data_IF_857289809591
#
_entry.id   IF_857289809591
#
_cell.length_a   1.000
_cell.length_b   1.000
_cell.length_c   1.000
_cell.angle_alpha   90.00
_cell.angle_beta   90.00
_cell.angle_gamma   90.00
#
_symmetry.space_group_name_H-M   'P 1'
#
loop_
_entity.id
_entity.type
_entity.pdbx_description
1 polymer ?
#
# COMPACT_ATOMS: atom_id res chain seq x y z
N UNK A 1 5.04 -15.22 6.10
CA UNK A 1 4.05 -15.45 5.14
C UNK A 1 3.89 -14.52 3.98
N UNK A 2 3.85 -15.38 3.17
CA UNK A 2 3.89 -14.93 1.70
C UNK A 2 2.55 -15.04 0.95
N UNK A 3 1.94 -13.81 0.34
CA UNK A 3 0.85 -13.76 -0.29
C UNK A 3 1.14 -12.80 -1.55
N UNK A 4 0.39 -13.30 -2.98
CA UNK A 4 0.10 -12.13 -4.20
C UNK A 4 -0.86 -11.61 -3.95
N UNK A 5 -1.12 -9.79 -4.26
CA UNK A 5 -2.24 -9.14 -4.13
C UNK A 5 -3.08 -9.77 -5.58
N UNK A 6 -4.12 -9.92 -5.00
CA UNK A 6 -5.42 -10.09 -6.35
C UNK A 6 -5.08 -8.44 -7.36
N UNK A 7 -4.62 -7.28 -6.89
CA UNK A 7 -4.17 -6.32 -8.09
C UNK A 7 -3.30 -6.98 -10.08
N UNK A 8 -2.89 -8.03 -9.49
CA UNK A 8 -2.44 -8.71 -10.92
C UNK A 8 -2.88 -9.35 -11.46
N UNK A 9 -4.41 -9.81 -11.12
CA UNK A 9 -5.53 -10.55 -11.60
C UNK A 9 -6.83 -10.15 -11.90
N UNK A 10 -7.42 -9.32 -11.06
CA UNK A 10 -8.75 -9.17 -10.61
C UNK A 10 -9.62 -8.53 -11.82
N UNK A 11 -8.60 -7.93 -12.95
CA UNK A 11 -9.20 -7.35 -14.21
C UNK A 11 -9.64 -8.36 -15.28
N UNK A 12 -8.98 -9.32 -15.10
CA UNK A 12 -9.12 -10.50 -16.67
C UNK A 12 -10.52 -11.18 -16.30
N UNK A 13 -10.33 -11.35 -14.52
CA UNK A 13 -11.79 -12.38 -13.98
C UNK A 13 -13.37 -11.94 -13.84
N UNK A 14 -14.31 -12.86 -14.11
CA UNK A 14 -15.65 -12.46 -13.60
C UNK A 14 -16.06 -13.38 -12.62
N UNK A 15 -15.53 -14.15 -12.35
CA UNK A 15 -15.15 -15.04 -11.01
C UNK A 15 -14.75 -15.04 -10.16
N UNK A 16 -14.81 -14.90 -8.72
CA UNK A 16 -13.96 -14.60 -7.65
C UNK A 16 -12.97 -16.15 -6.94
N UNK A 17 -14.02 -17.13 -7.46
CA UNK A 17 -13.08 -18.16 -6.65
C UNK A 17 -12.15 -18.77 -8.58
N UNK A 18 -12.36 -18.24 -9.46
CA UNK A 18 -11.12 -18.57 -10.68
C UNK A 18 -9.90 -17.71 -10.39
N UNK A 19 -10.50 -16.54 -10.05
CA UNK A 19 -9.66 -15.56 -9.82
C UNK A 19 -8.23 -15.80 -8.84
N UNK A 20 -8.76 -16.53 -7.21
CA UNK A 20 -8.17 -17.22 -6.85
C UNK A 20 -7.27 -18.37 -6.56
N UNK A 21 -8.30 -19.31 -7.39
CA UNK A 21 -7.71 -20.21 -8.48
C UNK A 21 -6.22 -20.45 -8.83
N UNK A 22 -6.11 -19.02 -9.82
CA UNK A 22 -5.00 -18.43 -10.32
C UNK A 22 -3.71 -18.43 -9.85
N UNK A 23 -3.98 -18.12 -8.44
CA UNK A 23 -2.77 -17.56 -7.29
C UNK A 23 -2.73 -18.64 -6.86
N UNK A 24 -3.11 -19.51 -6.25
CA UNK A 24 -2.90 -20.92 -6.01
C UNK A 24 -2.38 -21.74 -6.92
N UNK A 25 -2.52 -22.08 -8.06
CA UNK A 25 -1.93 -22.31 -9.29
C UNK A 25 -0.36 -21.68 -9.51
N UNK A 26 -0.05 -20.56 -8.97
CA UNK A 26 1.13 -20.40 -8.70
C UNK A 26 2.10 -20.41 -7.68
N UNK A 27 1.30 -21.36 -6.53
CA UNK A 27 2.01 -22.04 -5.00
C UNK A 27 1.67 -20.64 -4.00
N UNK A 28 0.81 -20.02 -4.45
CA UNK A 28 0.58 -19.32 -3.08
C UNK A 28 -0.41 -20.11 -2.03
N UNK A 29 -0.84 -19.53 -0.85
CA UNK A 29 -1.34 -20.21 0.40
C UNK A 29 -2.44 -19.19 0.44
N UNK A 30 -1.82 -17.91 -0.16
CA UNK A 30 -2.78 -16.70 1.14
C UNK A 30 -2.62 -15.62 -0.58
N UNK A 31 -3.70 -14.65 -0.52
CA UNK A 31 -3.93 -13.82 -1.07
C UNK A 31 -4.14 -12.42 -0.41
N UNK A 32 -3.71 -11.43 -1.08
CA UNK A 32 -4.71 -9.77 -0.69
C UNK A 32 -5.69 -9.94 -1.26
N UNK A 33 -7.01 -9.27 -1.11
CA UNK A 33 -7.84 -8.72 -2.27
C UNK A 33 -7.19 -6.92 -1.90
N UNK A 34 -6.67 -6.90 -3.18
CA UNK A 34 -7.25 -5.30 -3.98
C UNK A 34 -8.49 -4.15 -3.71
N UNK A 35 -8.00 -3.37 -3.97
CA UNK A 35 -9.01 -1.83 -4.41
C UNK A 35 -9.67 -2.31 -5.22
N UNK A 36 -8.97 -3.52 -6.40
CA UNK A 36 -10.07 -3.22 -7.41
C UNK A 36 -10.65 -4.33 -7.21
N UNK A 37 -11.35 -4.97 -6.63
CA UNK A 37 -12.24 -6.06 -5.98
C UNK A 37 -13.69 -5.61 -6.47
N UNK A 38 -14.08 -5.88 -7.92
CA UNK A 38 -15.71 -5.97 -8.29
C UNK A 38 -16.50 -6.28 -7.00
N UNK A 39 -18.02 -5.75 -6.74
CA UNK A 39 -18.74 -6.61 -6.19
C UNK A 39 -18.76 -7.50 -6.61
N UNK A 40 -19.42 -8.21 -7.69
CA UNK A 40 -19.69 -9.42 -8.70
C UNK A 40 -18.16 -10.36 -8.24
N UNK A 41 -17.46 -10.20 -8.05
CA UNK A 41 -16.09 -11.14 -7.40
C UNK A 41 -16.36 -11.78 -6.04
N UNK A 42 -16.98 -11.04 -5.04
CA UNK A 42 -17.17 -11.30 -3.88
C UNK A 42 -17.89 -12.55 -3.52
N UNK A 43 -18.64 -12.92 -3.92
CA UNK A 43 -19.47 -14.56 -3.73
C UNK A 43 -18.53 -15.50 -4.55
N UNK A 44 -17.67 -15.23 -5.43
CA UNK A 44 -17.02 -16.80 -5.46
C UNK A 44 -15.35 -16.96 -4.45
N UNK A 45 -15.34 -15.06 -4.47
CA UNK A 45 -14.07 -15.22 -3.22
C UNK A 45 -14.25 -16.14 -1.94
N UNK A 46 -15.99 -15.43 -1.47
CA UNK A 46 -16.10 -16.23 -0.02
C UNK A 46 -16.40 -17.26 -0.21
N UNK A 47 -16.65 -18.35 -1.37
CA UNK A 47 -17.11 -19.43 -1.79
C UNK A 47 -15.31 -20.38 -1.59
N UNK A 48 -14.28 -19.40 -2.07
CA UNK A 48 -12.78 -20.29 -1.89
C UNK A 48 -12.49 -20.32 -0.74
N UNK A 49 -12.65 -19.31 -0.03
CA UNK A 49 -12.14 -19.36 1.36
C UNK A 49 -12.52 -20.23 1.92
N UNK A 50 -14.20 -19.92 2.36
CA UNK A 50 -15.05 -21.05 3.22
C UNK A 50 -14.66 -22.59 2.78
N UNK A 51 -14.71 -23.08 1.82
CA UNK A 51 -13.98 -23.78 0.98
C UNK A 51 -12.36 -24.51 1.61
N UNK A 52 -11.67 -23.84 2.01
CA UNK A 52 -10.47 -23.72 2.70
C UNK A 52 -9.50 -23.74 1.30
N UNK A 53 -9.95 -23.17 0.16
CA UNK A 53 -8.65 -23.27 -1.26
C UNK A 53 -7.76 -22.66 -1.25
N UNK A 54 -8.21 -21.26 -0.42
CA UNK A 54 -7.09 -19.94 -0.03
C UNK A 54 -7.35 -19.32 1.14
N UNK A 55 -6.25 -18.65 1.57
CA UNK A 55 -6.71 -17.73 2.83
C UNK A 55 -6.26 -16.30 2.22
N UNK A 56 -7.09 -15.33 2.86
CA UNK A 56 -6.87 -14.22 2.74
C UNK A 56 -5.99 -13.36 4.20
N UNK A 57 -4.96 -12.80 4.07
CA UNK A 57 -3.84 -12.37 4.71
C UNK A 57 -4.21 -10.57 5.10
N UNK A 58 -4.28 -10.53 4.22
CA UNK A 58 -4.99 -8.69 4.15
C UNK A 58 -5.76 -8.48 2.99
N UNK A 59 -6.63 -6.68 2.86
CA UNK A 59 -7.53 -6.49 2.27
C UNK A 59 -7.02 -4.67 1.90
N UNK A 60 -6.51 -4.70 0.75
CA UNK A 60 -6.62 -3.34 0.50
C UNK A 60 -8.05 -2.54 0.31
N UNK A 61 -7.94 -1.25 0.95
CA UNK A 61 -9.00 -0.25 0.80
C UNK A 61 -9.16 0.57 -0.67
N UNK A 62 -10.40 0.36 -1.07
CA UNK A 62 -11.60 0.12 -1.22
C UNK A 62 -12.16 -1.23 -1.67
N UNK A 63 -12.19 -2.16 -0.66
CA UNK A 63 -12.73 -3.51 -1.22
C UNK A 63 -13.87 -4.04 -0.80
N UNK A 64 -14.81 -4.56 -1.16
CA UNK A 64 -15.05 -4.24 -2.55
C UNK A 64 -14.89 -2.46 -3.26
N UNK A 65 -14.91 -2.71 -4.53
CA UNK A 65 -14.72 -1.21 -5.50
C UNK A 65 -15.83 -0.54 -5.08
N UNK A 66 -16.19 0.80 -4.58
CA UNK A 66 -17.64 1.35 -4.38
C UNK A 66 -18.61 0.99 -5.99
N UNK A 67 -19.80 1.10 -5.23
CA UNK A 67 -20.65 0.93 -6.37
C UNK A 67 -20.83 2.22 -7.54
N UNK A 68 -20.89 1.61 -8.90
CA UNK A 68 -20.97 3.11 -9.60
C UNK A 68 -19.43 3.62 -10.19
N UNK A 69 -18.49 3.14 -9.76
CA UNK A 69 -17.19 3.50 -9.59
C UNK A 69 -16.54 2.66 -11.20
N UNK A 70 -15.71 2.74 -11.81
CA UNK A 70 -15.43 1.71 -13.11
C UNK A 70 -13.76 2.15 -12.52
N UNK A 71 -13.21 2.48 -12.72
CA UNK A 71 -11.89 2.52 -12.24
C UNK A 71 -11.41 2.39 -10.92
N UNK A 72 -10.38 1.72 -10.46
CA UNK A 72 -9.86 1.20 -9.24
C UNK A 72 -9.06 2.05 -9.16
N UNK A 73 -9.04 2.78 -7.42
CA UNK A 73 -8.37 3.81 -7.49
C UNK A 73 -8.33 3.34 -5.38
N UNK A 74 -7.27 3.96 -5.29
CA UNK A 74 -7.16 3.53 -3.22
C UNK A 74 -7.41 4.62 -2.76
N UNK A 75 -6.83 6.04 -2.95
CA UNK A 75 -7.31 7.56 -3.12
C UNK A 75 -8.39 7.94 -3.63
N UNK A 76 -9.36 7.29 -3.64
CA UNK A 76 -10.91 7.71 -4.63
C UNK A 76 -11.47 8.44 -3.38
N UNK A 77 -11.26 8.66 -2.20
CA UNK A 77 -11.93 9.16 -1.60
C UNK A 77 -10.80 9.48 -0.25
N UNK A 78 -10.76 10.17 -0.12
CA UNK A 78 -9.49 10.92 0.93
C UNK A 78 -9.91 10.79 2.41
N UNK A 79 -8.83 10.48 3.38
CA UNK A 79 -9.55 10.90 4.55
C UNK A 79 -9.10 12.43 5.07
N UNK A 80 -8.21 12.88 4.07
CA UNK A 80 -7.61 13.77 4.60
C UNK A 80 -8.54 15.05 3.53
N UNK A 81 -9.30 14.58 2.59
CA UNK A 81 -10.58 15.64 2.03
C UNK A 81 -10.96 17.05 2.81
N UNK A 82 -10.86 18.14 2.36
CA UNK A 82 -12.13 19.22 3.05
C UNK A 82 -12.79 19.10 2.82
N UNK A 83 -13.68 18.33 1.85
CA UNK A 83 -15.27 17.91 1.62
C UNK A 83 -15.57 17.31 2.82
N UNK A 84 -16.36 17.41 3.32
CA UNK A 84 -17.49 16.50 4.24
C UNK A 84 -17.85 15.32 4.25
N UNK A 85 -18.34 15.64 2.81
CA UNK A 85 -18.87 14.40 2.29
C UNK A 85 -18.36 13.48 1.72
N UNK A 86 -17.06 14.20 1.35
CA UNK A 86 -15.75 13.00 0.65
C UNK A 86 -15.52 12.14 1.88
N UNK A 87 -15.14 12.59 3.01
CA UNK A 87 -14.69 11.84 4.15
C UNK A 87 -15.86 10.79 4.96
N UNK A 88 -16.66 11.00 4.49
CA UNK A 88 -18.08 10.59 4.86
C UNK A 88 -18.36 9.03 3.80
N UNK A 89 -18.06 9.33 2.64
CA UNK A 89 -17.90 8.19 2.16
C UNK A 89 -16.38 7.80 2.33
N UNK A 90 -15.73 8.38 2.43
CA UNK A 90 -14.34 7.39 3.06
C UNK A 90 -14.58 6.24 4.03
N UNK A 91 -15.10 6.88 4.86
CA UNK A 91 -15.25 6.43 6.19
C UNK A 91 -16.14 5.39 5.95
N UNK A 92 -17.40 5.34 5.15
CA UNK A 92 -18.31 4.44 5.18
C UNK A 92 -17.92 3.33 4.27
N UNK A 93 -17.35 3.32 2.96
CA UNK A 93 -16.35 2.47 2.38
C UNK A 93 -15.53 1.78 2.86
N UNK A 94 -14.53 2.63 4.32
CA UNK A 94 -13.55 1.98 4.74
C UNK A 94 -14.36 0.90 5.67
N UNK A 95 -15.44 1.36 6.31
CA UNK A 95 -16.35 0.38 7.14
C UNK A 95 -16.26 -0.87 6.41
N UNK A 96 -16.65 -1.07 5.11
CA UNK A 96 -17.30 -1.96 4.02
C UNK A 96 -16.09 -2.73 3.95
N UNK A 97 -14.80 -2.16 3.86
CA UNK A 97 -13.66 -2.66 3.23
C UNK A 97 -13.23 -3.99 4.61
N UNK A 98 -13.26 -3.32 6.08
CA UNK A 98 -12.86 -3.82 6.99
C UNK A 98 -14.31 -4.81 7.32
N UNK A 99 -15.34 -4.91 7.34
CA UNK A 99 -16.75 -5.94 7.24
C UNK A 99 -16.15 -7.00 6.08
N UNK A 100 -15.53 -6.79 5.13
CA UNK A 100 -15.53 -7.62 4.09
C UNK A 100 -13.52 -8.46 4.83
N UNK A 101 -13.16 -7.71 5.21
CA UNK A 101 -11.72 -8.61 5.76
C UNK A 101 -11.94 -9.15 6.94
N UNK A 102 -12.92 -8.86 7.75
CA UNK A 102 -13.14 -9.77 8.42
C UNK A 102 -13.92 -11.47 8.27
N UNK A 103 -15.14 -10.86 7.65
CA UNK A 103 -16.00 -11.97 6.75
C UNK A 103 -14.43 -12.82 5.92
N UNK A 104 -13.58 -12.77 5.32
CA UNK A 104 -12.79 -13.37 4.70
C UNK A 104 -11.31 -14.15 5.39
N UNK A 105 -11.77 -13.69 7.28
CA UNK A 105 -10.69 -14.11 8.01
C UNK A 105 -9.00 -13.22 7.33
N UNK A 106 -9.13 -11.93 7.30
CA UNK A 106 -8.11 -11.50 6.88
C UNK A 106 -7.63 -10.55 8.14
N UNK A 107 -6.18 -10.42 8.02
CA UNK A 107 -5.14 -10.16 9.97
C UNK A 107 -5.91 -8.21 9.40
N UNK A 108 -5.22 -7.64 8.37
CA UNK A 108 -4.90 -6.26 8.15
C UNK A 108 -6.12 -5.59 7.03
N UNK A 109 -6.03 -4.71 7.44
CA UNK A 109 -6.50 -3.63 6.69
C UNK A 109 -6.13 -2.70 5.80
N UNK A 110 -5.18 -2.80 4.39
CA UNK A 110 -3.84 -1.47 3.92
C UNK A 110 -4.96 -0.44 3.79
N UNK A 111 -4.67 0.61 4.51
CA UNK A 111 -4.83 2.37 4.17
C UNK A 111 -3.86 3.16 3.90
N UNK A 112 -5.21 4.21 2.55
CA UNK A 112 -4.43 5.55 2.36
C UNK A 112 -4.89 6.49 3.30
N UNK A 113 -4.30 7.49 3.46
CA UNK A 113 -5.07 8.36 4.14
C UNK A 113 -5.15 9.65 3.35
N UNK A 114 -4.87 10.12 2.52
CA UNK A 114 -4.79 10.95 1.36
C UNK A 114 -4.08 11.79 1.37
N UNK A 115 -4.29 12.95 0.68
CA UNK A 115 -2.93 13.74 0.75
C UNK A 115 -3.66 15.45 0.85
N UNK A 116 -2.42 16.37 0.54
CA UNK A 116 -2.40 17.63 1.00
C UNK A 116 -3.16 18.14 -0.57
N UNK A 117 -4.08 19.11 -0.60
CA UNK A 117 -4.67 19.56 -2.22
C UNK A 117 -3.77 20.98 -1.94
N UNK A 118 -2.89 20.57 -3.26
CA UNK A 118 -1.22 21.11 -3.56
C UNK A 118 -0.72 20.85 -5.12
N UNK A 119 -0.09 21.35 -5.77
CA UNK A 119 0.25 21.14 -6.78
C UNK A 119 0.68 19.91 -6.87
N UNK A 120 1.00 19.34 -7.90
CA UNK A 120 2.03 18.05 -8.19
C UNK A 120 3.15 18.07 -8.10
N UNK A 121 4.44 18.11 -7.20
CA UNK A 121 5.36 18.36 -7.73
C UNK A 121 6.63 16.71 -7.62
N UNK A 122 5.82 16.28 -7.10
CA UNK A 122 6.66 14.76 -7.35
C UNK A 122 6.60 13.96 -8.79
N UNK A 123 5.57 14.51 -9.58
CA UNK A 123 6.08 14.01 -10.97
C UNK A 123 6.61 14.57 -12.14
N UNK A 124 6.65 15.62 -11.02
CA UNK A 124 7.64 17.00 -12.12
C UNK A 124 9.68 16.47 -11.29
N UNK A 125 9.35 16.23 -10.14
CA UNK A 125 10.67 15.42 -9.96
C UNK A 125 11.24 14.57 -10.01
N UNK A 126 10.20 13.54 -10.72
CA UNK A 126 10.16 12.19 -11.39
C UNK A 126 10.66 12.31 -13.03
N UNK A 127 9.56 13.33 -13.13
CA UNK A 127 10.54 14.13 -14.56
C UNK A 127 11.92 14.80 -14.66
N UNK A 128 12.39 15.31 -14.41
CA UNK A 128 13.31 16.08 -13.79
C UNK A 128 14.59 14.73 -13.70
N UNK A 129 14.23 13.44 -13.21
CA UNK A 129 15.48 12.80 -12.71
C UNK A 129 15.39 11.91 -13.67
N UNK A 130 14.83 11.54 -14.45
CA UNK A 130 14.81 11.04 -15.35
C UNK A 130 15.44 11.36 -16.75
N UNK A 131 15.28 12.80 -16.69
CA UNK A 131 15.90 13.85 -17.47
C UNK A 131 17.49 13.75 -17.30
N UNK A 132 17.91 13.04 -15.98
CA UNK A 132 19.40 12.97 -15.48
C UNK A 132 19.44 14.79 -14.86
N UNK A 133 18.38 15.23 -14.55
CA UNK A 133 18.19 16.63 -13.76
C UNK A 133 18.24 16.84 -12.34
N UNK A 134 18.30 15.85 -11.58
CA UNK A 134 18.73 15.64 -10.06
C UNK A 134 19.21 16.57 -9.42
N UNK A 135 20.53 16.81 -10.02
CA UNK A 135 21.48 18.10 -9.37
C UNK A 135 21.21 19.04 -9.93
N UNK A 136 20.35 19.67 -10.74
CA UNK A 136 20.21 21.24 -11.54
C UNK A 136 19.85 21.69 -10.37
N UNK A 137 20.11 23.51 -10.92
CA UNK A 137 19.43 24.60 -9.74
C UNK A 137 17.91 24.45 -9.79
N UNK A 138 16.67 24.15 -10.51
CA UNK A 138 15.82 23.52 -10.88
C UNK A 138 14.81 22.45 -10.11
N UNK A 139 15.83 21.59 -10.02
CA UNK A 139 15.59 20.12 -8.99
C UNK A 139 15.36 20.85 -7.56
N UNK A 140 16.40 21.38 -7.42
CA UNK A 140 17.00 21.91 -6.03
C UNK A 140 15.50 23.10 -5.60
N UNK A 141 15.39 23.94 -6.39
CA UNK A 141 14.35 25.17 -6.63
C UNK A 141 12.92 24.04 -5.58
N UNK A 142 12.48 23.28 -6.80
CA UNK A 142 11.35 22.25 -6.59
C UNK A 142 11.28 21.71 -5.32
N UNK A 143 12.08 21.03 -4.39
CA UNK A 143 12.34 20.64 -3.13
C UNK A 143 11.91 21.28 -2.40
N UNK A 144 12.74 22.43 -2.58
CA UNK A 144 12.36 23.68 -1.23
C UNK A 144 10.83 24.14 -1.38
N UNK A 145 10.44 24.09 -2.82
CA UNK A 145 8.74 24.88 -2.66
C UNK A 145 7.49 23.69 -2.70
N UNK A 146 8.42 22.42 -2.63
CA UNK A 146 7.28 21.02 -1.93
C UNK A 146 7.53 21.64 -0.22
N UNK A 147 8.56 21.52 0.06
CA UNK A 147 8.85 21.43 1.39
C UNK A 147 7.73 22.48 2.31
N UNK A 148 7.98 23.83 1.53
CA UNK A 148 7.90 25.26 1.95
C UNK A 148 5.85 24.99 1.71
N UNK A 149 5.12 24.73 0.82
CA UNK A 149 4.54 24.57 0.31
C UNK A 149 3.24 23.36 1.43
N UNK A 150 4.02 22.34 1.72
CA UNK A 150 3.29 21.32 2.55
C UNK A 150 3.38 21.80 4.09
N UNK A 151 4.74 22.25 4.52
CA UNK A 151 4.72 23.02 5.83
C UNK A 151 3.56 23.83 6.09
N UNK A 152 2.78 24.85 4.95
CA UNK A 152 2.23 25.55 5.08
C UNK A 152 0.97 25.35 5.15
N UNK A 153 0.61 24.48 5.07
CA UNK A 153 -0.87 23.55 4.24
C UNK A 153 -0.73 22.11 5.65
N UNK A 154 -0.18 21.21 5.65
CA UNK A 154 0.20 20.25 6.28
C UNK A 154 -1.06 19.89 7.78
N UNK A 155 -1.20 20.82 8.94
CA UNK A 155 -1.66 21.06 10.18
C UNK A 155 -3.01 20.51 9.70
N UNK A 156 -3.81 21.06 8.56
CA UNK A 156 -5.12 21.24 8.57
C UNK A 156 -5.61 19.70 8.21
N UNK A 157 -4.94 18.83 7.10
CA UNK A 157 -4.91 17.84 6.21
C UNK A 157 -4.44 16.27 7.36
N UNK A 158 -3.74 17.13 8.20
CA UNK A 158 -3.36 15.90 9.37
C UNK A 158 -4.28 16.00 10.20
N UNK A 159 -5.23 16.52 10.69
CA UNK A 159 -6.10 16.61 11.44
C UNK A 159 -7.07 15.80 11.05
N UNK A 160 -7.88 16.15 9.90
CA UNK A 160 -8.51 15.39 8.91
C UNK A 160 -8.20 13.33 9.33
N UNK A 161 -7.06 13.40 8.52
CA UNK A 161 -6.49 12.35 8.89
C UNK A 161 -6.53 11.16 10.23
N UNK A 162 -6.48 11.94 11.17
CA UNK A 162 -6.11 11.64 12.49
C UNK A 162 -8.14 11.29 12.75
N UNK A 163 -9.18 12.73 12.63
CA UNK A 163 -10.09 12.26 13.09
C UNK A 163 -10.76 11.57 12.38
N UNK A 164 -10.26 11.12 10.98
CA UNK A 164 -10.83 9.99 9.78
C UNK A 164 -10.50 8.46 10.57
N UNK A 165 -9.03 8.29 10.98
CA UNK A 165 -8.59 7.15 11.91
C UNK A 165 -8.74 6.70 12.79
N UNK A 166 -9.32 7.79 13.93
CA UNK A 166 -10.03 7.23 15.00
C UNK A 166 -11.12 6.73 14.95
N UNK A 167 -12.12 7.05 13.88
CA UNK A 167 -13.42 6.76 13.35
C UNK A 167 -13.02 5.48 13.31
N UNK A 168 -12.55 5.53 12.32
CA UNK A 168 -11.96 3.58 11.71
C UNK A 168 -11.57 2.52 12.20
N UNK A 169 -10.47 3.31 13.20
CA UNK A 169 -9.90 2.41 14.30
C UNK A 169 -10.88 1.80 15.12
N UNK A 170 -12.04 2.58 15.73
CA UNK A 170 -13.57 1.80 16.78
C UNK A 170 -13.95 0.54 15.56
N UNK A 171 -13.76 0.92 14.47
CA UNK A 171 -14.56 -0.58 13.44
C UNK A 171 -13.63 -1.23 13.41
N UNK A 172 -12.41 -1.42 12.93
CA UNK A 172 -11.36 -2.24 13.12
C UNK A 172 -11.18 -3.14 14.27
N UNK A 173 -10.97 -2.59 15.49
CA UNK A 173 -11.07 -3.21 16.39
C UNK A 173 -12.31 -4.01 16.95
N UNK A 174 -13.27 -3.68 16.88
CA UNK A 174 -14.61 -4.47 17.01
C UNK A 174 -14.12 -5.83 16.30
N UNK A 175 -14.22 -5.99 15.04
CA UNK A 175 -13.46 -6.58 14.48
C UNK A 175 -12.30 -7.81 14.62
N UNK A 176 -11.72 -7.19 15.21
CA UNK A 176 -10.13 -7.51 15.70
C UNK A 176 -8.72 -7.51 14.87
N UNK A 177 -9.76 -6.58 13.93
CA UNK A 177 -8.03 -6.42 12.70
C UNK A 177 -7.40 -5.38 13.36
N UNK A 178 -6.12 -5.12 12.07
CA UNK A 178 -5.27 -4.16 12.50
C UNK A 178 -5.27 -3.38 10.83
N UNK A 179 -5.22 -1.86 11.34
CA UNK A 179 -4.98 -0.93 10.31
C UNK A 179 -3.54 -0.78 9.66
N UNK A 180 -3.24 -1.04 8.77
CA UNK A 180 -2.09 -1.08 8.03
C UNK A 180 -1.66 0.16 7.27
N UNK A 181 -1.21 1.25 7.86
CA UNK A 181 -0.59 2.61 7.05
C UNK A 181 0.44 3.02 5.97
N UNK A 182 -0.08 2.36 5.23
CA UNK A 182 1.14 2.74 4.27
C UNK A 182 1.70 3.74 3.86
N UNK A 183 3.23 3.83 3.70
CA UNK A 183 4.17 4.93 2.97
C UNK A 183 3.42 5.41 2.01
N UNK A 184 3.34 5.83 1.28
CA UNK A 184 3.16 6.73 -0.37
C UNK A 184 4.60 7.28 -0.93
N UNK A 185 4.21 7.25 -1.93
CA UNK A 185 5.38 7.50 -2.86
C UNK A 185 5.25 9.05 -3.46
N UNK A 186 4.27 9.38 -3.47
CA UNK A 186 4.14 11.41 -3.92
C UNK A 186 3.91 12.16 -2.17
N UNK A 187 4.88 13.41 -2.54
CA UNK A 187 5.40 13.89 -1.55
C UNK A 187 4.52 14.76 -0.78
N UNK A 188 3.14 15.08 -1.77
CA UNK A 188 2.21 15.52 -1.31
C UNK A 188 0.79 14.62 -0.46
N UNK A 189 1.48 13.65 -0.06
CA UNK A 189 0.48 12.63 0.28
C UNK A 189 0.64 12.48 1.95
N UNK A 190 -0.22 12.05 2.41
CA UNK A 190 0.24 12.03 4.50
C UNK A 190 -0.12 10.33 4.74
N UNK A 191 0.53 9.93 5.80
CA UNK A 191 1.76 10.57 6.62
C UNK A 191 3.18 10.84 5.50
N UNK A 192 4.18 11.66 5.61
CA UNK A 192 4.91 11.75 5.08
C UNK A 192 6.20 11.19 6.00
N UNK A 193 7.45 10.40 5.01
CA UNK A 193 8.27 9.72 5.91
C UNK A 193 8.58 9.67 7.12
N UNK A 194 8.70 11.08 7.47
CA UNK A 194 9.56 11.66 8.73
C UNK A 194 8.02 11.67 10.25
N UNK A 195 6.50 11.87 9.48
CA UNK A 195 5.57 12.01 10.31
C UNK A 195 4.91 11.25 10.76
N UNK A 196 5.60 9.60 10.31
CA UNK A 196 4.86 8.58 10.71
C UNK A 196 5.05 8.13 12.35
N UNK A 197 6.91 7.91 12.99
CA UNK A 197 6.74 8.11 14.32
C UNK A 197 5.82 8.50 15.41
N UNK A 198 5.00 10.45 14.97
CA UNK A 198 4.48 11.04 15.64
C UNK A 198 3.30 10.47 15.77
N UNK A 199 3.11 9.94 14.21
CA UNK A 199 1.69 9.18 14.24
C UNK A 199 1.04 8.42 14.48
N UNK A 200 2.21 6.92 15.24
CA UNK A 200 1.98 6.07 15.90
C UNK A 200 1.86 6.31 17.01
N UNK A 201 3.12 7.22 17.47
CA UNK A 201 2.57 7.78 18.94
C UNK A 201 1.30 8.26 19.45
N UNK A 202 0.77 9.46 18.50
CA UNK A 202 -0.48 9.80 19.02
C UNK A 202 -1.77 8.62 19.11
N UNK A 203 -1.55 7.50 18.33
CA UNK A 203 -2.58 6.61 18.18
C UNK A 203 -2.39 5.87 19.17
N UNK A 204 -0.71 5.60 19.45
CA UNK A 204 -0.92 4.49 20.92
C UNK A 204 -1.74 3.27 20.76
N UNK A 205 -2.02 2.71 19.78
CA UNK A 205 -3.40 1.30 19.17
C UNK A 205 -2.11 0.31 19.16
N UNK A 206 -2.49 -0.93 19.84
CA UNK A 206 -1.90 -2.11 18.71
C UNK A 206 -2.32 -2.54 17.49
N UNK A 207 -3.51 -1.74 17.47
CA UNK A 207 -4.11 -1.99 15.93
C UNK A 207 -3.97 -0.93 14.63
N UNK A 208 -3.01 0.10 15.16
CA UNK A 208 -2.68 0.78 14.02
C UNK A 208 -1.34 0.16 14.37
N UNK A 209 -0.66 0.37 12.44
CA UNK A 209 0.33 0.18 12.15
C UNK A 209 1.50 0.31 11.27
N UNK A 210 2.48 0.38 10.91
CA UNK A 210 3.26 0.61 9.58
C UNK A 210 3.03 -0.69 8.30
N UNK A 211 2.75 -0.19 7.16
CA UNK A 211 2.37 -0.67 6.19
C UNK A 211 4.06 -0.39 5.19
N UNK A 212 4.79 -1.18 5.37
CA UNK A 212 5.75 -0.85 4.07
C UNK A 212 5.57 -1.07 2.50
N UNK A 213 5.79 0.04 1.98
CA UNK A 213 5.73 -0.38 0.38
C UNK A 213 7.07 -0.36 -0.18
N UNK A 214 7.62 -1.28 -0.56
CA UNK A 214 9.10 -0.99 -1.06
C UNK A 214 9.63 -0.32 -2.05
N UNK A 215 8.66 -0.21 -3.35
CA UNK A 215 8.76 0.47 -4.42
C UNK A 215 8.74 1.94 -4.15
N UNK A 216 7.38 2.54 -3.24
CA UNK A 216 7.11 3.65 -2.74
C UNK A 216 8.41 4.45 -2.57
N UNK A 217 9.12 3.23 -1.44
CA UNK A 217 9.74 4.39 -0.49
C UNK A 217 11.21 4.03 -0.99
N UNK A 218 11.35 3.47 -2.50
CA UNK A 218 12.48 3.66 -3.25
C UNK A 218 12.28 4.58 -4.59
N UNK A 219 11.50 4.70 -5.11
CA UNK A 219 11.04 5.83 -5.27
C UNK A 219 11.49 7.52 -4.59
N UNK A 220 10.73 7.68 -3.84
CA UNK A 220 11.53 8.63 -2.54
C UNK A 220 13.18 8.35 -2.75
N UNK A 221 13.41 7.57 -2.59
CA UNK A 221 15.08 7.31 -2.24
C UNK A 221 15.73 7.71 -3.30
N UNK A 222 15.23 7.39 -4.86
CA UNK A 222 15.64 7.49 -6.35
C UNK A 222 15.39 9.29 -5.86
N UNK A 223 14.54 10.06 -5.60
CA UNK A 223 14.27 11.61 -5.72
C UNK A 223 15.15 11.84 -4.42
N UNK A 224 15.85 11.19 -3.89
CA UNK A 224 16.90 11.82 -2.57
C UNK A 224 15.76 12.18 -1.45
N UNK A 225 15.13 12.09 -0.91
CA UNK A 225 13.97 12.47 0.26
C UNK A 225 14.48 11.56 1.13
N UNK A 226 15.20 10.16 1.18
CA UNK A 226 15.30 9.50 2.16
C UNK A 226 16.07 8.50 1.53
N UNK A 227 16.69 7.62 2.81
CA UNK A 227 17.78 6.59 2.98
C UNK A 227 16.50 5.59 3.06
N UNK A 228 16.49 4.51 2.16
CA UNK A 228 15.38 3.52 2.23
C UNK A 228 15.42 2.46 3.11
N UNK A 229 16.51 2.25 3.34
CA UNK A 229 16.63 1.05 4.83
C UNK A 229 16.78 1.84 6.23
N UNK A 230 17.28 3.24 6.05
CA UNK A 230 17.45 3.27 7.25
C UNK A 230 15.95 4.39 7.78
N UNK A 231 14.95 4.40 6.61
CA UNK A 231 13.44 5.06 6.99
C UNK A 231 12.56 3.72 7.40
N UNK A 232 13.23 2.34 7.06
CA UNK A 232 12.16 1.25 7.16
C UNK A 232 12.97 0.94 8.90
N UNK A 233 14.49 0.92 8.96
CA UNK A 233 14.87 1.11 10.66
C UNK A 233 13.67 1.81 11.28
N UNK A 234 13.93 3.14 11.54
CA UNK A 234 13.05 3.76 12.24
C UNK A 234 11.52 3.43 12.55
N UNK A 235 10.83 2.72 11.69
CA UNK A 235 9.65 2.28 11.75
C UNK A 235 9.18 0.82 12.15
N UNK A 236 10.34 0.06 12.33
CA UNK A 236 10.67 -1.17 12.31
C UNK A 236 9.48 -1.44 13.46
N UNK A 237 9.78 -1.01 14.83
CA UNK A 237 8.57 -1.70 15.73
C UNK A 237 7.16 -1.24 15.22
N UNK A 238 6.72 -0.41 14.78
CA UNK A 238 5.48 -0.71 13.78
C UNK A 238 5.00 -1.21 13.14
N UNK A 239 5.94 -1.93 12.45
CA UNK A 239 5.79 -2.89 11.16
C UNK A 239 4.59 -3.89 11.17
N UNK A 240 3.84 -4.21 10.16
CA UNK A 240 2.93 -5.33 10.66
C UNK A 240 3.28 -6.00 8.76
N UNK A 241 3.75 -5.52 8.09
CA UNK A 241 3.76 -6.56 6.93
C UNK A 241 4.53 -5.10 5.95
N UNK A 242 4.29 -5.73 4.26
CA UNK A 242 4.57 -5.37 3.00
C UNK A 242 4.02 -5.81 1.82
N UNK A 243 4.45 -4.26 1.02
CA UNK A 243 4.09 -4.02 -0.32
C UNK A 243 5.28 -5.03 -0.88
N UNK A 244 5.47 -5.22 -1.71
CA UNK A 244 6.50 -6.24 -2.23
C UNK A 244 6.71 -6.04 -3.70
N UNK A 245 7.42 -5.27 -4.50
CA UNK A 245 7.39 -5.32 -6.06
C UNK A 245 8.84 -3.85 -6.13
N UNK A 246 9.46 -4.14 -6.95
CA UNK A 246 10.72 -3.49 -7.33
C UNK A 246 10.46 -2.30 -7.91
N UNK A 247 11.71 -1.62 -8.20
CA UNK A 247 11.07 -0.24 -9.02
C UNK A 247 12.25 -0.05 -10.07
N UNK A 248 12.29 0.35 -11.04
CA UNK A 248 12.89 0.65 -12.14
C UNK A 248 13.24 2.20 -12.33
N UNK A 249 14.43 2.71 -12.51
CA UNK A 249 14.66 4.37 -12.33
C UNK A 249 14.19 5.09 -13.42
N UNK A 250 13.15 5.85 -12.86
CA UNK A 250 13.36 6.50 -11.66
C UNK A 250 11.82 6.59 -10.68
N UNK A 251 10.92 6.17 -11.38
CA UNK A 251 9.55 5.90 -10.55
C UNK A 251 9.14 4.23 -11.87
N UNK A 252 9.64 3.64 -12.29
CA UNK A 252 8.45 2.56 -13.12
C UNK A 252 8.44 1.64 -11.93
N UNK A 253 7.09 1.64 -11.66
CA UNK A 253 7.60 0.53 -10.10
C UNK A 253 6.42 -0.79 -10.51
N UNK A 254 5.89 -1.45 -9.49
CA UNK A 254 5.05 -2.68 -9.58
C UNK A 254 5.77 -3.17 -10.44
N UNK A 255 7.05 -3.96 -10.34
CA UNK A 255 7.53 -4.44 -11.53
C UNK A 255 8.36 -5.91 -10.78
N UNK A 256 8.54 -6.91 -11.36
CA UNK A 256 8.97 -8.28 -9.99
C UNK A 256 10.33 -8.15 -9.72
N UNK A 257 10.52 -8.16 -7.98
CA UNK A 257 11.33 -8.49 -7.36
C UNK A 257 12.73 -8.77 -7.96
N UNK A 258 13.50 -7.80 -8.16
CA UNK A 258 15.05 -8.76 -8.92
C UNK A 258 15.16 -8.14 -10.45
N UNK A 259 14.09 -7.22 -10.48
CA UNK A 259 13.96 -6.61 -12.27
C UNK A 259 14.31 -5.31 -12.08
N UNK A 260 14.33 -4.81 -10.83
CA UNK A 260 14.51 -2.97 -10.52
C UNK A 260 15.91 -3.14 -10.00
N UNK A 261 15.56 -1.83 -8.80
CA UNK A 261 16.64 -1.30 -8.29
C UNK A 261 17.43 -1.12 -6.27
N UNK A 262 15.69 -1.99 -5.80
CA UNK A 262 15.68 -2.24 -4.99
C UNK A 262 16.96 -3.57 -3.94
N UNK A 263 17.62 -2.68 -2.56
CA UNK A 263 18.39 -3.79 -2.38
C UNK A 263 17.73 -4.62 -0.93
N UNK A 264 17.07 -5.49 -1.29
CA UNK A 264 16.17 -6.01 -0.63
C UNK A 264 17.05 -6.85 0.42
N UNK A 265 18.25 -7.20 0.33
CA UNK A 265 19.34 -7.62 1.39
C UNK A 265 19.45 -6.80 2.73
N UNK A 266 19.48 -5.17 2.27
CA UNK A 266 19.77 -4.14 3.20
C UNK A 266 18.66 -4.01 4.38
N UNK A 267 17.08 -4.38 3.30
CA UNK A 267 16.37 -4.55 4.11
C UNK A 267 15.82 -5.49 4.73
N UNK A 268 16.38 -6.81 4.48
CA UNK A 268 16.36 -8.07 5.64
C UNK A 268 16.61 -8.12 7.16
N UNK A 269 17.64 -7.12 7.83
CA UNK A 269 17.43 -6.97 8.76
C UNK A 269 16.17 -7.22 9.74
N UNK A 270 15.53 -6.28 9.26
CA UNK A 270 13.69 -5.87 9.39
C UNK A 270 13.08 -6.30 9.18
N UNK A 271 13.13 -7.66 8.51
CA UNK A 271 11.88 -8.66 8.05
C UNK A 271 11.41 -9.50 9.33
N UNK A 272 10.46 -9.94 9.82
CA UNK A 272 10.19 -10.37 10.69
C UNK A 272 9.22 -11.93 10.38
N UNK A 273 9.48 -12.94 10.57
CA UNK A 273 8.57 -14.23 10.55
C UNK A 273 7.04 -13.59 10.23
N UNK A 274 6.78 -13.08 11.48
CA UNK A 274 5.58 -12.55 11.63
C UNK A 274 4.76 -11.55 10.68
N UNK A 275 5.71 -10.77 9.81
CA UNK A 275 5.34 -9.89 8.99
C UNK A 275 4.52 -10.11 7.57
N UNK A 276 3.32 -10.02 6.92
CA UNK A 276 2.94 -9.80 5.61
C UNK A 276 3.68 -9.74 4.52
N UNK A 277 3.88 -10.00 3.65
CA UNK A 277 4.73 -9.84 2.55
C UNK A 277 4.06 -9.89 1.39
N UNK A 278 3.70 -9.22 0.44
CA UNK A 278 2.11 -9.36 -0.14
C UNK A 278 3.69 -8.59 -1.41
N UNK A 279 3.34 -9.59 -2.56
CA UNK A 279 3.82 -9.19 -3.73
C UNK A 279 2.48 -8.69 -4.14
N UNK A 280 3.06 -7.14 -4.78
CA UNK A 280 2.03 -6.66 -5.41
C UNK A 280 2.28 -6.05 -6.67
N UNK A 281 2.28 -6.53 -8.04
CA UNK A 281 2.55 -6.45 -9.23
C UNK A 281 1.84 -5.96 -10.25
N UNK A 282 2.46 -5.19 -11.16
CA UNK A 282 1.46 -4.95 -12.25
C UNK A 282 0.73 -5.85 -13.01
N UNK A 283 -0.72 -5.75 -13.38
CA UNK A 283 -1.32 -6.78 -13.85
C UNK A 283 -0.95 -7.50 -15.73
N UNK A 284 -0.11 -6.19 -15.86
CA UNK A 284 0.46 -6.98 -17.05
C UNK A 284 1.67 -7.83 -16.84
N UNK A 285 2.48 -8.05 -15.84
CA UNK A 285 3.60 -8.84 -15.80
C UNK A 285 3.25 -10.67 -15.69
N UNK A 286 3.66 -11.19 -16.52
CA UNK A 286 3.59 -12.47 -16.39
C UNK A 286 3.68 -13.64 -15.87
N UNK A 287 3.23 -14.65 -15.42
CA UNK A 287 2.97 -15.57 -14.43
C UNK A 287 4.45 -16.31 -14.12
N UNK A 288 5.28 -16.26 -15.02
CA UNK A 288 6.60 -16.90 -15.25
C UNK A 288 7.63 -15.84 -14.33
N UNK A 289 7.32 -14.32 -14.78
CA UNK A 289 7.75 -13.14 -13.92
C UNK A 289 7.57 -12.91 -12.77
N UNK A 290 6.47 -13.61 -12.33
CA UNK A 290 5.83 -13.44 -10.95
C UNK A 290 6.75 -14.16 -10.02
N UNK A 291 6.38 -15.67 -10.47
CA UNK A 291 7.42 -16.72 -10.03
C UNK A 291 8.56 -16.84 -9.64
N UNK A 292 9.91 -16.17 -10.62
CA UNK A 292 11.02 -15.45 -10.73
C UNK A 292 10.88 -14.08 -10.13
N UNK A 293 10.60 -13.23 -9.32
CA UNK A 293 10.22 -12.05 -8.36
C UNK A 293 10.18 -12.87 -7.14
N UNK A 294 9.35 -13.34 -6.84
CA UNK A 294 8.78 -14.49 -5.43
C UNK A 294 10.16 -15.16 -5.28
N UNK A 295 10.75 -16.15 -6.25
CA UNK A 295 12.28 -16.87 -6.24
C UNK A 295 13.38 -16.08 -5.59
N UNK A 296 13.26 -15.06 -6.06
CA UNK A 296 14.37 -14.03 -6.20
C UNK A 296 14.40 -13.40 -4.61
N UNK A 297 13.74 -13.09 -3.91
CA UNK A 297 13.10 -12.22 -2.88
C UNK A 297 12.96 -13.53 -1.89
N UNK A 298 12.81 -14.75 -1.83
CA UNK A 298 12.72 -16.21 -1.18
C UNK A 298 14.20 -15.81 -1.11
N UNK A 299 14.96 -15.85 -1.95
CA UNK A 299 16.20 -16.36 -2.07
C UNK A 299 16.89 -15.57 -1.02
N UNK A 300 16.40 -14.29 -0.58
CA UNK A 300 17.36 -13.46 -0.01
C UNK A 300 16.59 -13.32 1.83
N UNK A 301 15.13 -13.27 2.07
CA UNK A 301 14.45 -13.41 2.75
C UNK A 301 14.50 -14.66 3.38
N UNK A 302 14.34 -15.38 2.64
CA UNK A 302 14.01 -16.83 2.86
C UNK A 302 12.99 -17.37 2.84
N UNK A 303 12.57 -18.75 2.94
CA UNK A 303 11.32 -19.43 2.37
C UNK A 303 10.23 -18.94 3.57
N UNK A 304 9.24 -19.63 3.31
CA UNK A 304 7.68 -19.32 4.35
C UNK A 304 8.61 -20.30 5.44
#
# INVERSE_FOLDING_TARGET
>A
MYSLSTCWNSHRHTDGRAMLREIRELGFQYAELSHGIRISLLPGVFEAVEAGEIKISSVHNFCPLPIGVNQANPNLFKFTSPDARERDNAYRYTVKTIETAARVGARVVVLHLGSIDMKDYTDRLIALAGEGQKDSPKYAKLCAEVDDKREAKKERYQQYAYDMLRRVLEQAERHGLTLGIENREALEEIPLDHEFTFFFREFNSPAVRYWHDTGHAQIKENLGFIHHAMHLETLAEFLAGFHVHDVQFPATDHCPPGSGMIDYAALKPFVKPEHLKVFEMNPGVPAEEVAKGVAHLQAIWGPE
#
